data_IF_280974800438
#
_entry.id   IF_280974800438
#
_cell.length_a   1.000
_cell.length_b   1.000
_cell.length_c   1.000
_cell.angle_alpha   90.00
_cell.angle_beta   90.00
_cell.angle_gamma   90.00
#
_symmetry.space_group_name_H-M   'P 1'
#
loop_
_entity.id
_entity.type
_entity.pdbx_description
1 polymer ?
#
# COMPACT_ATOMS: atom_id res chain seq x y z
N UNK A 1 28.70 -5.81 33.06
CA UNK A 1 28.06 -4.73 33.47
C UNK A 1 26.82 -4.31 32.74
N UNK A 2 26.78 -4.58 31.75
CA UNK A 2 26.31 -4.41 30.67
C UNK A 2 24.32 -5.23 30.37
N UNK A 3 25.01 -6.82 31.11
CA UNK A 3 23.29 -7.18 31.37
C UNK A 3 22.28 -6.64 32.17
N UNK A 4 22.94 -5.91 33.54
CA UNK A 4 22.48 -5.19 34.48
C UNK A 4 21.44 -3.32 33.79
N UNK A 5 22.19 -2.82 32.37
CA UNK A 5 21.63 -2.03 32.70
C UNK A 5 20.50 -2.01 31.50
N UNK A 6 20.70 -3.59 31.02
CA UNK A 6 19.49 -3.34 29.79
C UNK A 6 18.35 -3.87 30.31
N UNK A 7 18.35 -4.66 31.47
CA UNK A 7 17.05 -4.73 32.43
C UNK A 7 16.58 -3.49 33.50
N UNK A 8 16.66 -2.91 33.84
CA UNK A 8 16.36 -1.59 34.31
C UNK A 8 16.02 -0.64 32.94
N UNK A 9 16.49 -0.52 31.84
CA UNK A 9 15.68 0.24 30.87
C UNK A 9 14.05 -0.37 30.10
N UNK A 10 14.32 -1.35 30.35
CA UNK A 10 13.00 -2.57 29.93
C UNK A 10 12.03 -2.52 31.07
N UNK A 11 12.15 -2.28 32.25
CA UNK A 11 11.52 -2.25 33.14
C UNK A 11 10.97 -0.85 33.42
N UNK A 12 11.31 0.34 33.09
CA UNK A 12 11.30 1.43 32.96
C UNK A 12 9.98 1.69 32.26
N UNK A 13 10.44 1.36 30.66
CA UNK A 13 9.80 1.69 29.28
C UNK A 13 8.54 0.86 29.58
N UNK A 14 8.37 -0.04 30.13
CA UNK A 14 6.82 -1.27 30.39
C UNK A 14 6.01 -0.15 31.51
N UNK A 15 6.95 0.82 32.61
CA UNK A 15 6.00 1.13 33.71
C UNK A 15 5.45 2.52 32.91
N UNK A 16 6.02 3.12 32.40
CA UNK A 16 5.60 4.31 31.50
C UNK A 16 4.41 3.55 30.22
N UNK A 17 4.44 2.52 29.42
CA UNK A 17 3.42 2.11 28.60
C UNK A 17 2.41 1.48 29.24
N UNK A 18 2.26 1.39 30.52
CA UNK A 18 0.63 0.79 31.86
C UNK A 18 0.56 1.89 32.36
N UNK A 19 1.38 3.26 32.70
CA UNK A 19 0.69 4.55 33.18
C UNK A 19 -0.30 4.83 31.64
N UNK A 20 0.40 5.32 30.47
CA UNK A 20 -0.33 5.83 29.48
C UNK A 20 -1.28 5.21 28.81
N UNK A 21 -1.30 3.70 29.10
CA UNK A 21 -2.79 3.00 28.63
C UNK A 21 -3.99 3.60 29.54
N UNK A 22 -3.91 3.25 30.91
CA UNK A 22 -4.75 3.89 31.98
C UNK A 22 -5.22 5.41 31.87
N UNK A 23 -4.11 6.22 31.35
CA UNK A 23 -4.75 7.47 30.87
C UNK A 23 -5.36 7.59 29.85
N UNK A 24 -5.41 6.66 28.57
CA UNK A 24 -6.03 6.90 27.76
C UNK A 24 -7.64 5.94 28.01
N UNK A 25 -7.67 5.22 28.50
CA UNK A 25 -8.55 4.47 28.87
C UNK A 25 -9.67 5.05 30.09
N UNK A 26 -9.07 6.26 30.47
CA UNK A 26 -9.93 6.80 31.82
C UNK A 26 -10.61 8.07 30.81
N UNK A 27 -9.81 8.61 29.72
CA UNK A 27 -10.16 9.32 28.91
C UNK A 27 -10.98 9.34 27.94
N UNK A 28 -11.38 7.84 27.54
CA UNK A 28 -12.24 7.66 26.52
C UNK A 28 -13.51 7.24 27.30
N UNK A 29 -13.27 6.75 28.87
CA UNK A 29 -14.68 6.57 29.59
C UNK A 29 -15.12 8.27 30.18
N UNK A 30 -14.58 8.91 30.35
CA UNK A 30 -14.92 10.66 30.21
C UNK A 30 -15.73 10.88 29.11
N UNK A 31 -15.26 10.87 28.04
CA UNK A 31 -16.23 11.19 26.77
C UNK A 31 -17.31 10.63 27.04
N UNK A 32 -17.17 9.10 27.17
CA UNK A 32 -18.34 8.19 26.58
C UNK A 32 -19.70 9.01 27.64
N UNK A 33 -19.08 9.20 29.11
CA UNK A 33 -20.22 9.51 30.06
C UNK A 33 -20.35 11.08 29.57
N UNK A 34 -19.45 12.40 28.97
CA UNK A 34 -20.14 13.34 28.66
C UNK A 34 -20.85 13.28 27.37
N UNK A 35 -20.98 12.08 26.81
CA UNK A 35 -21.82 12.30 25.68
C UNK A 35 -23.18 11.62 26.11
N UNK A 36 -23.36 10.18 26.70
CA UNK A 36 -24.73 10.03 27.42
C UNK A 36 -25.40 10.99 28.32
N UNK A 37 -24.66 12.23 29.09
CA UNK A 37 -25.65 13.15 29.54
C UNK A 37 -25.77 14.17 28.26
N UNK A 38 -25.29 14.39 27.53
CA UNK A 38 -25.55 15.72 26.09
C UNK A 38 -27.01 14.79 25.62
N UNK A 39 -26.83 13.19 25.51
CA UNK A 39 -28.10 12.73 24.99
C UNK A 39 -29.08 12.74 25.51
N UNK A 40 -28.88 12.79 26.89
CA UNK A 40 -30.05 12.41 27.46
C UNK A 40 -30.95 14.09 27.95
N UNK A 41 -30.01 15.22 27.64
CA UNK A 41 -30.22 16.73 27.85
C UNK A 41 -31.40 16.50 26.26
N UNK A 42 -31.00 16.20 25.42
CA UNK A 42 -31.59 16.46 24.27
C UNK A 42 -33.17 15.84 24.45
N UNK A 43 -32.93 14.65 25.25
CA UNK A 43 -34.49 13.78 24.86
C UNK A 43 -35.30 14.43 26.14
N UNK A 44 -35.06 15.34 27.00
CA UNK A 44 -35.70 15.86 27.79
C UNK A 44 -36.86 17.66 27.65
N UNK A 45 -36.96 17.56 26.35
CA UNK A 45 -37.37 19.01 25.04
C UNK A 45 -38.81 18.06 25.04
N UNK A 46 -39.99 18.63 25.94
CA UNK A 46 -41.12 18.29 25.63
C UNK A 46 -42.18 19.09 24.49
N UNK A 47 -42.41 17.99 23.93
CA UNK A 47 -42.98 17.71 22.54
C UNK A 47 -44.52 19.05 22.74
N UNK A 48 -44.63 20.20 22.85
CA UNK A 48 -45.86 20.87 22.73
C UNK A 48 -45.26 22.12 21.69
N UNK A 49 -46.38 22.51 20.66
CA UNK A 49 -46.55 23.29 19.75
C UNK A 49 -45.61 23.44 18.35
N UNK A 50 -46.67 22.93 17.46
CA UNK A 50 -46.74 23.45 16.30
C UNK A 50 -48.10 22.57 15.03
N UNK A 51 -49.13 22.68 15.15
CA UNK A 51 -50.46 22.65 14.48
C UNK A 51 -50.87 23.57 14.31
N UNK A 52 -50.85 23.79 12.86
CA UNK A 52 -51.31 24.72 11.70
C UNK A 52 -50.90 25.37 10.77
N UNK A 53 -50.97 24.95 9.37
CA UNK A 53 -52.01 24.66 8.63
C UNK A 53 -51.60 24.40 7.10
N UNK A 54 -52.22 23.15 6.51
CA UNK A 54 -52.95 23.05 5.22
C UNK A 54 -53.76 24.06 4.50
N UNK A 55 -53.29 24.88 3.48
CA UNK A 55 -54.65 24.98 2.80
C UNK A 55 -54.18 24.90 1.33
N UNK A 56 -54.48 24.33 0.49
CA UNK A 56 -54.97 23.85 -0.87
C UNK A 56 -55.12 25.35 -1.88
N UNK A 57 -54.05 24.77 -3.31
CA UNK A 57 -54.57 25.47 -4.01
C UNK A 57 -54.14 24.74 -4.75
N UNK A 58 -54.85 23.69 -5.85
CA UNK A 58 -55.30 23.59 -7.39
C UNK A 58 -55.01 23.99 -8.50
N UNK A 59 -54.27 23.80 -9.35
CA UNK A 59 -53.65 25.20 -10.18
C UNK A 59 -52.90 23.77 -11.35
N UNK A 60 -54.56 23.44 -12.12
CA UNK A 60 -54.04 22.76 -13.57
C UNK A 60 -53.68 23.63 -15.02
N UNK A 61 -52.49 23.23 -15.44
CA UNK A 61 -51.93 23.66 -16.53
C UNK A 61 -51.30 22.74 -17.55
N UNK A 62 -51.79 21.99 -18.17
CA UNK A 62 -51.24 21.10 -19.60
C UNK A 62 -50.32 22.37 -20.40
N UNK A 63 -49.52 21.72 -20.88
CA UNK A 63 -48.58 21.57 -22.20
C UNK A 63 -47.48 21.07 -22.18
N UNK A 64 -48.28 19.84 -23.58
CA UNK A 64 -46.92 19.24 -24.23
C UNK A 64 -46.25 19.80 -24.48
N UNK A 65 -45.08 19.10 -24.78
CA UNK A 65 -43.81 19.47 -25.50
C UNK A 65 -43.19 18.40 -26.13
N UNK A 66 -43.12 17.60 -26.83
CA UNK A 66 -42.28 16.51 -27.15
C UNK A 66 -41.05 17.11 -27.24
N UNK A 67 -40.17 16.79 -26.65
CA UNK A 67 -38.27 16.84 -26.86
C UNK A 67 -38.10 15.86 -27.48
N UNK A 68 -37.89 15.19 -28.91
CA UNK A 68 -37.32 14.18 -29.21
C UNK A 68 -35.57 14.49 -28.36
N UNK A 69 -35.13 13.71 -27.79
CA UNK A 69 -33.60 13.55 -27.35
C UNK A 69 -33.38 12.39 -28.46
N UNK A 70 -33.00 12.50 -29.38
CA UNK A 70 -31.79 12.07 -30.07
C UNK A 70 -30.40 11.52 -28.70
N UNK A 71 -30.60 9.90 -28.74
CA UNK A 71 -29.98 9.41 -28.20
C UNK A 71 -28.69 9.20 -28.80
N UNK A 72 -27.52 10.35 -29.02
CA UNK A 72 -26.60 9.85 -30.03
C UNK A 72 -26.14 8.73 -29.37
N UNK A 73 -25.67 7.50 -29.57
CA UNK A 73 -24.72 6.78 -29.19
C UNK A 73 -23.60 6.61 -29.20
N UNK A 74 -22.83 7.39 -28.74
CA UNK A 74 -20.93 7.53 -28.98
C UNK A 74 -21.02 5.82 -28.44
N UNK A 75 -20.78 4.84 -29.57
CA UNK A 75 -19.99 4.01 -29.55
C UNK A 75 -18.42 4.13 -29.52
N UNK A 76 -17.84 4.34 -28.06
CA UNK A 76 -16.55 4.60 -28.36
C UNK A 76 -16.36 3.10 -28.56
N UNK A 77 -15.54 2.97 -29.97
CA UNK A 77 -14.70 1.59 -30.39
C UNK A 77 -13.39 1.56 -29.21
N UNK A 78 -13.57 0.79 -28.20
CA UNK A 78 -12.87 0.52 -26.96
C UNK A 78 -11.61 -0.31 -27.65
N UNK A 79 -10.33 -0.39 -28.44
CA UNK A 79 -9.53 -1.78 -28.99
C UNK A 79 -9.58 -2.58 -27.95
N UNK A 80 -10.47 -4.05 -28.76
CA UNK A 80 -10.40 -5.37 -28.29
C UNK A 80 -8.92 -5.59 -28.11
N UNK A 81 -8.02 -5.64 -26.96
CA UNK A 81 -6.81 -6.10 -26.69
C UNK A 81 -6.88 -7.56 -26.37
N UNK A 82 -6.00 -8.18 -27.13
CA UNK A 82 -6.01 -9.76 -27.26
C UNK A 82 -5.58 -10.07 -25.48
N UNK A 83 -6.63 -11.42 -25.13
CA UNK A 83 -6.92 -12.31 -24.14
C UNK A 83 -5.14 -12.54 -23.54
N UNK A 84 -4.41 -12.24 -24.45
CA UNK A 84 -2.71 -12.97 -23.88
C UNK A 84 -2.54 -12.17 -22.74
N UNK A 85 -2.07 -13.06 -21.61
CA UNK A 85 -1.20 -12.55 -20.94
C UNK A 85 -0.48 -11.83 -21.16
N UNK A 86 -0.39 -10.39 -19.88
CA UNK A 86 0.76 -9.04 -20.65
C UNK A 86 1.72 -9.93 -20.49
N UNK A 87 2.60 -9.45 -21.13
CA UNK A 87 4.07 -9.98 -21.30
C UNK A 87 5.10 -9.01 -19.97
N UNK A 88 5.81 -10.18 -19.30
CA UNK A 88 6.58 -9.35 -18.20
C UNK A 88 8.00 -9.67 -18.27
N UNK A 89 8.40 -9.84 -19.81
CA UNK A 89 9.78 -10.51 -20.35
C UNK A 89 11.04 -10.13 -20.05
N UNK A 90 11.14 -8.81 -19.18
CA UNK A 90 12.01 -8.32 -18.45
C UNK A 90 12.73 -9.07 -17.57
N UNK A 91 13.09 -10.27 -17.65
CA UNK A 91 14.03 -11.22 -17.35
C UNK A 91 15.05 -11.05 -16.50
N UNK A 92 14.71 -10.52 -14.72
CA UNK A 92 15.74 -10.72 -13.66
C UNK A 92 16.98 -11.62 -13.71
N UNK A 93 18.16 -11.24 -14.40
CA UNK A 93 19.59 -11.73 -14.52
C UNK A 93 20.27 -10.59 -13.53
N UNK A 94 20.77 -11.64 -12.38
CA UNK A 94 21.32 -10.88 -11.29
C UNK A 94 23.07 -11.85 -11.20
N UNK A 95 23.67 -11.48 -11.12
CA UNK A 95 25.02 -12.32 -10.22
C UNK A 95 25.22 -12.08 -8.66
N UNK A 96 25.78 -13.17 -7.77
CA UNK A 96 25.95 -12.59 -6.75
C UNK A 96 27.39 -12.38 -6.25
N UNK A 97 27.74 -10.99 -5.68
CA UNK A 97 28.78 -10.32 -5.21
C UNK A 97 28.85 -10.26 -3.50
N UNK A 98 28.18 -11.10 -3.20
CA UNK A 98 27.85 -11.06 -0.98
C UNK A 98 29.55 -10.48 -0.23
N UNK A 99 28.92 -9.60 -0.25
CA UNK A 99 29.90 -8.66 0.63
C UNK A 99 29.45 -9.42 2.10
N UNK A 100 31.20 -9.53 2.85
CA UNK A 100 31.39 -10.91 4.03
C UNK A 100 31.52 -9.95 5.15
N UNK A 101 30.41 -9.46 5.68
CA UNK A 101 30.48 -8.44 6.57
C UNK A 101 29.39 -9.22 8.10
N UNK A 102 29.85 -10.07 8.73
CA UNK A 102 29.18 -11.39 9.60
C UNK A 102 28.58 -10.31 10.79
N UNK A 103 29.32 -9.20 11.09
CA UNK A 103 29.07 -8.44 12.21
C UNK A 103 27.12 -8.26 11.45
N UNK A 104 27.28 -7.57 10.28
CA UNK A 104 26.12 -6.96 9.22
C UNK A 104 24.85 -7.94 9.89
N UNK A 105 24.80 -8.73 9.85
CA UNK A 105 23.49 -10.13 10.21
C UNK A 105 23.05 -9.69 11.46
N UNK A 106 24.00 -9.48 12.66
CA UNK A 106 23.44 -9.47 13.92
C UNK A 106 23.23 -7.61 14.04
N UNK A 107 23.78 -6.69 13.33
CA UNK A 107 23.41 -5.51 13.57
C UNK A 107 21.77 -4.66 13.25
N UNK A 108 21.51 -5.92 11.80
CA UNK A 108 20.01 -5.75 10.97
C UNK A 108 19.37 -6.41 11.87
N UNK A 109 17.90 -5.39 12.58
CA UNK A 109 16.47 -6.09 12.99
C UNK A 109 15.68 -6.79 12.66
N UNK A 110 15.49 -6.75 10.63
CA UNK A 110 15.02 -7.54 10.30
C UNK A 110 15.24 -9.11 9.74
N UNK A 111 14.58 -10.14 10.13
CA UNK A 111 14.45 -11.18 9.63
C UNK A 111 15.20 -11.68 8.60
N UNK A 112 14.84 -11.31 7.72
CA UNK A 112 14.53 -11.64 6.16
C UNK A 112 15.56 -10.07 5.17
N UNK A 113 16.65 -10.23 4.98
CA UNK A 113 17.48 -9.02 4.04
C UNK A 113 17.46 -9.15 2.62
N UNK A 114 17.94 -8.40 1.61
CA UNK A 114 18.31 -8.43 0.57
C UNK A 114 18.81 -6.95 0.07
N UNK A 115 20.36 -6.42 -0.25
CA UNK A 115 20.80 -5.39 -1.06
C UNK A 115 20.91 -5.81 -2.75
N UNK A 116 20.32 -5.23 -2.83
CA UNK A 116 20.47 -5.31 -5.15
C UNK A 116 20.85 -3.68 -5.35
N UNK A 117 22.10 -3.91 -6.04
CA UNK A 117 22.97 -2.90 -6.97
C UNK A 117 22.00 -2.81 -8.44
N UNK A 118 20.88 -2.27 -8.75
CA UNK A 118 20.19 -2.27 -10.23
C UNK A 118 21.20 -2.01 -11.47
N UNK A 119 22.19 -0.89 -10.83
CA UNK A 119 23.10 -0.45 -12.04
C UNK A 119 23.70 -1.61 -12.69
N UNK A 120 24.61 -2.67 -11.64
CA UNK A 120 25.35 -3.50 -12.10
C UNK A 120 24.48 -5.24 -12.74
N UNK A 121 23.53 -4.80 -12.31
CA UNK A 121 22.44 -6.40 -11.56
C UNK A 121 23.37 -7.72 -10.65
N UNK A 122 23.35 -6.67 -9.56
CA UNK A 122 24.48 -7.57 -8.91
C UNK A 122 23.46 -7.75 -7.33
N UNK A 123 23.36 -8.87 -6.42
CA UNK A 123 23.26 -8.85 -5.59
C UNK A 123 24.25 -8.90 -4.16
N UNK A 124 24.40 -7.66 -3.75
CA UNK A 124 25.32 -7.40 -2.37
C UNK A 124 25.59 -7.88 -0.87
N UNK A 125 24.46 -8.53 -0.78
CA UNK A 125 23.72 -9.13 0.46
C UNK A 125 22.56 -9.71 0.46
N UNK A 126 22.78 -10.95 1.09
CA UNK A 126 21.46 -11.20 1.60
C UNK A 126 21.52 -11.92 2.91
N UNK A 127 20.45 -12.20 3.89
CA UNK A 127 19.53 -12.52 4.80
C UNK A 127 18.86 -13.70 4.80
N UNK A 128 18.56 -14.72 5.58
CA UNK A 128 17.87 -15.19 5.12
C UNK A 128 16.74 -15.40 3.57
N UNK A 129 17.71 -15.09 2.57
CA UNK A 129 16.62 -14.27 1.61
C UNK A 129 15.53 -15.56 0.68
N UNK A 130 16.33 -16.76 0.95
CA UNK A 130 15.25 -17.42 0.09
C UNK A 130 14.86 -18.60 1.28
N UNK A 131 14.47 -17.84 2.07
CA UNK A 131 13.28 -18.49 3.24
C UNK A 131 11.84 -17.48 3.17
N UNK A 132 10.75 -18.48 3.02
CA UNK A 132 9.52 -18.21 3.04
C UNK A 132 9.12 -17.39 4.07
N UNK A 133 8.57 -16.29 4.14
CA UNK A 133 8.28 -15.27 4.86
C UNK A 133 6.75 -14.76 4.32
N UNK A 134 5.63 -13.66 5.09
CA UNK A 134 5.25 -12.84 4.23
C UNK A 134 4.79 -11.59 3.94
N UNK A 135 4.64 -11.06 2.79
CA UNK A 135 4.44 -9.75 2.28
C UNK A 135 3.82 -8.58 3.20
N UNK A 136 2.84 -8.95 3.90
CA UNK A 136 2.36 -8.32 3.85
C UNK A 136 1.71 -7.17 2.69
N UNK A 137 1.72 -5.74 2.74
CA UNK A 137 1.02 -5.08 2.02
C UNK A 137 2.13 -4.42 0.64
N UNK A 138 3.31 -4.69 1.03
CA UNK A 138 3.88 -5.17 -0.21
C UNK A 138 3.92 -6.13 -1.59
N UNK A 139 3.08 -6.87 -1.37
CA UNK A 139 2.19 -7.29 -2.39
C UNK A 139 1.68 -6.51 -3.46
N UNK A 140 1.27 -4.84 -2.77
CA UNK A 140 0.58 -4.34 -3.75
C UNK A 140 1.42 -3.63 -5.07
N UNK A 141 3.20 -4.11 -4.96
CA UNK A 141 3.58 -3.73 -5.58
C UNK A 141 3.36 -4.44 -7.20
N UNK A 142 3.59 -5.93 -6.75
CA UNK A 142 2.98 -6.76 -8.07
C UNK A 142 1.33 -6.29 -8.26
N UNK A 143 0.40 -6.29 -7.36
CA UNK A 143 -0.79 -5.66 -7.82
C UNK A 143 -0.47 -4.90 -8.59
N UNK A 144 0.00 -3.53 -8.24
CA UNK A 144 0.49 -2.39 -9.29
C UNK A 144 0.82 -2.66 -10.82
N UNK A 145 1.65 -3.69 -10.47
CA UNK A 145 2.57 -3.87 -11.60
C UNK A 145 1.45 -4.66 -12.71
N UNK A 146 0.52 -5.71 -12.61
CA UNK A 146 -0.49 -6.39 -13.39
C UNK A 146 -1.68 -5.60 -13.61
N UNK A 147 -2.22 -4.77 -12.56
CA UNK A 147 -3.21 -3.67 -13.40
C UNK A 147 -2.53 -2.59 -13.90
N UNK A 148 -1.37 -2.06 -14.25
CA UNK A 148 -0.68 -1.32 -14.66
C UNK A 148 -0.76 -2.20 -16.13
N UNK A 149 0.02 -3.30 -16.70
CA UNK A 149 -0.27 -3.68 -17.63
C UNK A 149 -1.60 -3.98 -18.26
N UNK A 150 -3.07 -4.40 -17.92
CA UNK A 150 -3.82 -4.17 -18.37
C UNK A 150 -5.43 -3.26 -17.97
N UNK A 151 -4.95 -2.22 -17.50
CA UNK A 151 -5.56 -1.12 -17.65
C UNK A 151 -5.07 0.09 -17.92
N UNK A 152 -5.79 1.06 -18.66
CA UNK A 152 -5.10 2.60 -19.28
C UNK A 152 -5.64 3.07 -17.82
N UNK A 153 -3.97 4.02 -17.78
CA UNK A 153 -4.02 5.05 -16.53
C UNK A 153 -4.84 5.96 -16.25
N UNK A 154 -5.52 6.66 -17.82
CA UNK A 154 -7.47 7.58 -17.64
C UNK A 154 -8.95 6.66 -17.86
N UNK A 155 -8.23 5.82 -17.89
CA UNK A 155 -9.69 4.29 -17.53
C UNK A 155 -10.52 4.95 -16.49
N UNK A 156 -11.59 4.81 -16.42
CA UNK A 156 -12.44 5.78 -15.10
C UNK A 156 -13.28 4.07 -14.65
N UNK A 157 -12.78 4.01 -13.60
CA UNK A 157 -13.53 2.80 -12.98
C UNK A 157 -13.99 3.42 -12.02
N UNK A 158 -15.39 2.51 -11.81
CA UNK A 158 -16.54 3.13 -10.22
C UNK A 158 -16.19 2.28 -9.37
N UNK A 159 -15.87 2.80 -8.09
CA UNK A 159 -15.76 1.76 -7.09
C UNK A 159 -17.18 0.91 -6.89
N UNK A 160 -17.11 -0.31 -6.05
CA UNK A 160 -18.47 -1.17 -6.00
C UNK A 160 -18.19 -2.10 -4.78
N UNK A 161 -19.39 -2.84 -4.79
CA UNK A 161 -18.78 -3.62 -3.26
C UNK A 161 -18.07 -4.51 -3.08
N UNK A 162 -17.05 -4.14 -4.10
CA UNK A 162 -15.42 -5.23 -3.45
C UNK A 162 -14.89 -4.71 -2.78
N UNK A 163 -14.83 -3.28 -2.12
CA UNK A 163 -14.25 -2.68 -0.92
C UNK A 163 -15.24 -3.28 0.36
N UNK A 164 -15.96 -4.07 0.10
CA UNK A 164 -16.42 -4.48 1.67
C UNK A 164 -16.19 -6.00 1.96
N UNK A 165 -15.32 -6.73 0.60
CA UNK A 165 -14.80 -7.96 1.18
C UNK A 165 -13.33 -8.04 1.49
N UNK A 166 -12.84 -6.63 2.08
CA UNK A 166 -10.63 -6.48 2.66
C UNK A 166 -11.26 -6.71 4.19
N UNK A 167 -10.43 -7.53 4.69
CA UNK A 167 -10.35 -7.57 6.15
C UNK A 167 -10.46 -6.52 7.08
N UNK A 168 -10.93 -7.27 8.36
CA UNK A 168 -10.62 -6.07 9.45
C UNK A 168 -9.46 -5.61 9.76
N UNK A 169 -10.03 -4.41 10.25
CA UNK A 169 -8.42 -3.41 10.82
C UNK A 169 -7.40 -3.30 9.13
N UNK A 170 -7.91 -3.23 8.42
CA UNK A 170 -7.17 -2.90 7.07
C UNK A 170 -7.26 -1.46 6.66
N UNK A 171 -5.68 -1.12 6.13
CA UNK A 171 -5.36 0.09 5.78
C UNK A 171 -6.02 0.68 4.72
N UNK A 172 -6.75 1.72 4.90
CA UNK A 172 -7.92 2.45 3.57
C UNK A 172 -7.02 3.74 3.21
N UNK A 173 -7.77 3.74 1.98
CA UNK A 173 -7.46 5.27 1.17
C UNK A 173 -8.66 6.04 1.41
N UNK A 174 -10.42 5.47 1.90
CA UNK A 174 -11.33 6.23 2.67
C UNK A 174 -12.29 5.92 1.17
N UNK A 175 -12.23 4.90 0.01
CA UNK A 175 -12.98 5.04 -1.07
C UNK A 175 -14.43 4.60 -0.37
N UNK A 176 -15.61 4.92 -1.32
CA UNK A 176 -17.10 4.56 -1.21
C UNK A 176 -17.24 4.02 -2.43
N UNK A 177 -18.34 3.78 -2.41
CA UNK A 177 -19.33 2.58 -3.17
C UNK A 177 -19.70 4.07 -3.86
N UNK A 178 -19.93 3.86 -5.28
CA UNK A 178 -20.38 4.88 -6.40
C UNK A 178 -19.36 5.98 -7.00
N UNK A 179 -18.16 5.74 -6.33
CA UNK A 179 -17.16 6.87 -6.15
C UNK A 179 -16.40 7.05 -7.93
N UNK A 180 -16.20 7.77 -8.85
CA UNK A 180 -15.39 7.27 -9.54
C UNK A 180 -14.07 7.63 -9.97
N UNK A 181 -13.13 6.65 -9.87
CA UNK A 181 -11.38 6.91 -10.37
C UNK A 181 -11.08 6.63 -11.56
N UNK A 182 -9.82 7.55 -12.04
CA UNK A 182 -8.96 6.77 -13.10
C UNK A 182 -7.92 5.31 -12.38
N UNK A 183 -7.45 4.73 -13.24
CA UNK A 183 -6.75 3.48 -12.67
C UNK A 183 -5.66 4.33 -12.10
N UNK A 184 -4.98 4.86 -12.60
CA UNK A 184 -3.71 6.44 -12.48
C UNK A 184 -4.24 6.92 -10.82
N UNK A 185 -5.39 7.16 -10.56
CA UNK A 185 -6.15 7.50 -8.61
C UNK A 185 -5.68 6.65 -7.94
N UNK A 186 -6.03 4.98 -8.52
CA UNK A 186 -6.62 4.13 -7.75
C UNK A 186 -5.06 3.63 -7.48
N UNK A 187 -4.25 3.96 -8.23
CA UNK A 187 -2.32 3.02 -7.75
C UNK A 187 -2.33 4.52 -6.59
N UNK A 188 -2.58 5.59 -6.73
CA UNK A 188 -2.14 6.64 -5.85
C UNK A 188 -2.68 5.80 -4.89
N UNK A 189 -4.39 5.90 -4.77
CA UNK A 189 -4.94 5.38 -3.83
C UNK A 189 -4.19 4.04 -2.82
N UNK A 190 -3.75 3.11 -4.04
CA UNK A 190 -3.48 1.86 -3.02
C UNK A 190 -2.22 1.71 -2.42
N UNK A 191 -0.84 2.71 -3.07
CA UNK A 191 0.40 2.59 -2.61
C UNK A 191 1.19 3.51 -1.55
N UNK A 192 -0.10 5.04 -1.71
CA UNK A 192 0.29 6.06 -0.22
C UNK A 192 -0.22 5.63 0.95
N UNK A 193 -1.13 5.18 0.97
CA UNK A 193 -1.92 5.23 2.37
C UNK A 193 -1.63 3.62 2.35
N UNK A 194 -1.29 3.13 1.52
CA UNK A 194 -2.03 1.45 1.55
C UNK A 194 -3.37 0.92 1.68
N UNK A 195 -3.86 1.89 0.87
CA UNK A 195 -5.51 1.23 0.89
C UNK A 195 -5.91 0.14 -0.02
N UNK A 196 -6.49 -0.91 1.26
CA UNK A 196 -7.09 -2.28 0.95
C UNK A 196 -8.28 -2.19 -0.32
N UNK A 197 -9.05 -1.39 0.13
CA UNK A 197 -10.37 -0.78 -0.72
C UNK A 197 -9.84 -0.46 -2.32
N UNK A 198 -8.59 0.58 -2.56
CA UNK A 198 -8.32 0.65 -3.97
C UNK A 198 -7.88 -0.86 -4.07
N UNK A 199 -6.95 -1.39 -3.45
CA UNK A 199 -6.19 -2.64 -4.06
C UNK A 199 -7.41 -3.81 -4.63
N UNK A 200 -8.58 -3.65 -3.85
CA UNK A 200 -9.59 -4.42 -4.21
C UNK A 200 -10.56 -4.02 -5.91
N UNK A 201 -10.25 -2.72 -5.54
CA UNK A 201 -11.04 -1.91 -6.58
C UNK A 201 -10.97 -2.26 -8.03
N UNK A 202 -9.42 -1.80 -7.96
CA UNK A 202 -8.40 -1.83 -9.28
C UNK A 202 -7.96 -3.46 -9.37
N UNK A 203 -8.13 -4.56 -8.70
CA UNK A 203 -8.33 -5.56 -9.29
C UNK A 203 -9.60 -6.34 -9.38
N UNK A 204 -10.40 -6.16 -9.04
CA UNK A 204 -11.95 -6.33 -9.88
C UNK A 204 -12.36 -5.55 -10.89
N UNK A 205 -11.67 -4.53 -11.24
CA UNK A 205 -11.96 -3.94 -12.48
C UNK A 205 -10.59 -4.65 -13.32
N UNK A 206 -9.60 -4.55 -13.62
CA UNK A 206 -8.74 -5.21 -13.97
C UNK A 206 -8.95 -6.65 -14.78
N UNK A 207 -9.57 -7.70 -13.85
CA UNK A 207 -9.97 -9.08 -14.01
C UNK A 207 -10.95 -9.33 -14.42
N UNK A 208 -11.66 -8.24 -14.49
CA UNK A 208 -13.43 -7.79 -15.96
C UNK A 208 -13.02 -7.42 -16.77
N UNK A 209 -11.90 -6.49 -17.12
CA UNK A 209 -11.51 -5.97 -17.96
C UNK A 209 -10.42 -7.29 -18.89
N UNK A 210 -9.64 -7.64 -18.54
CA UNK A 210 -9.21 -9.23 -18.53
C UNK A 210 -9.92 -10.23 -19.36
N UNK A 211 -11.23 -10.43 -18.71
CA UNK A 211 -12.14 -11.01 -19.18
C UNK A 211 -13.50 -11.14 -20.23
N UNK A 212 -13.29 -10.07 -20.34
CA UNK A 212 -14.61 -9.21 -21.13
C UNK A 212 -15.61 -9.34 -20.51
N UNK A 213 -16.07 -9.22 -18.99
CA UNK A 213 -17.02 -9.27 -18.22
C UNK A 213 -17.36 -8.23 -17.52
N UNK A 214 -17.46 -7.32 -17.63
CA UNK A 214 -18.23 -6.41 -16.71
C UNK A 214 -18.79 -6.89 -15.48
N UNK A 215 -19.55 -8.11 -15.57
CA UNK A 215 -20.80 -8.44 -14.72
C UNK A 215 -20.11 -9.80 -13.91
N UNK A 216 -18.88 -9.76 -14.11
CA UNK A 216 -18.34 -10.86 -13.44
C UNK A 216 -17.92 -10.67 -11.91
N UNK A 217 -18.64 -11.20 -10.83
CA UNK A 217 -18.74 -11.04 -9.44
C UNK A 217 -17.20 -10.85 -8.68
N UNK A 218 -17.07 -9.86 -8.04
CA UNK A 218 -16.22 -9.45 -7.35
C UNK A 218 -15.16 -10.39 -6.60
N UNK A 219 -15.78 -11.46 -5.87
CA UNK A 219 -15.46 -12.58 -5.24
C UNK A 219 -14.22 -13.41 -6.56
N UNK A 220 -15.21 -14.03 -7.50
CA UNK A 220 -14.80 -14.38 -8.81
C UNK A 220 -13.30 -13.54 -9.63
N UNK A 221 -13.76 -12.12 -9.45
CA UNK A 221 -12.57 -11.53 -10.26
C UNK A 221 -11.39 -11.26 -9.29
N UNK A 222 -11.25 -11.35 -7.65
CA UNK A 222 -10.44 -11.40 -6.76
C UNK A 222 -9.81 -12.77 -7.56
N UNK A 223 -10.11 -13.73 -7.32
CA UNK A 223 -9.39 -15.30 -7.75
C UNK A 223 -9.36 -14.97 -9.23
N UNK A 224 -9.52 -14.79 -9.90
CA UNK A 224 -8.95 -14.46 -11.64
C UNK A 224 -7.46 -13.33 -11.24
N UNK A 225 -7.93 -12.16 -10.83
CA UNK A 225 -6.58 -11.38 -10.62
C UNK A 225 -5.50 -12.25 -9.49
N UNK A 226 -6.12 -12.82 -8.60
CA UNK A 226 -4.78 -14.00 -8.08
C UNK A 226 -4.29 -14.78 -9.28
N UNK A 227 -4.93 -14.77 -9.45
CA UNK A 227 -3.49 -15.95 -10.44
C UNK A 227 -3.33 -15.60 -11.65
N UNK A 228 -3.88 -14.34 -11.98
CA UNK A 228 -2.76 -13.12 -12.70
C UNK A 228 -1.53 -12.48 -11.91
N UNK A 229 -1.44 -12.59 -11.06
CA UNK A 229 -0.55 -11.95 -9.54
C UNK A 229 0.55 -13.13 -9.52
N UNK A 230 -0.19 -14.65 -9.94
CA UNK A 230 0.98 -15.53 -9.36
C UNK A 230 1.87 -15.58 -11.49
N UNK A 231 0.55 -15.48 -12.21
CA UNK A 231 1.48 -15.95 -13.50
C UNK A 231 2.33 -14.62 -13.76
N UNK A 232 2.69 -13.46 -13.13
CA UNK A 232 3.21 -12.16 -13.39
C UNK A 232 4.27 -12.90 -12.43
N UNK A 233 4.29 -13.20 -10.97
CA UNK A 233 5.40 -13.41 -10.18
C UNK A 233 5.96 -14.88 -11.19
N UNK A 234 4.92 -15.79 -11.62
CA UNK A 234 6.23 -16.50 -12.69
C UNK A 234 7.24 -16.23 -13.05
N UNK A 235 6.47 -15.21 -14.43
CA UNK A 235 7.39 -14.85 -15.70
C UNK A 235 8.51 -13.76 -14.97
N UNK A 236 8.47 -12.82 -13.50
CA UNK A 236 9.50 -12.00 -13.10
C UNK A 236 10.74 -13.18 -12.58
N UNK A 237 10.05 -14.98 -12.50
CA UNK A 237 10.93 -15.36 -11.79
C UNK A 237 11.05 -15.64 -10.56
N UNK A 238 9.70 -14.88 -9.61
CA UNK A 238 9.44 -15.00 -8.50
C UNK A 238 8.56 -16.04 -7.84
N UNK A 239 9.07 -17.40 -8.35
CA UNK A 239 9.10 -18.95 -8.20
C UNK A 239 9.09 -19.49 -6.89
N UNK A 240 8.93 -18.21 -6.12
CA UNK A 240 8.85 -19.35 -3.97
C UNK A 240 8.20 -18.29 -3.65
N UNK A 241 6.75 -17.58 -4.48
CA UNK A 241 5.98 -16.87 -4.06
C UNK A 241 5.11 -17.59 -4.68
N UNK A 242 3.63 -17.33 -3.78
CA UNK A 242 2.23 -17.49 -3.37
C UNK A 242 1.21 -16.54 -3.50
N UNK A 243 0.32 -15.26 -4.59
CA UNK A 243 -0.23 -14.36 -3.68
C UNK A 243 -2.09 -14.94 -3.86
N UNK A 244 -2.56 -14.68 -2.56
CA UNK A 244 -4.11 -15.01 -2.43
C UNK A 244 -4.73 -14.24 -2.78
N UNK A 245 -4.41 -12.93 -2.66
CA UNK A 245 -5.21 -11.46 -2.70
C UNK A 245 -4.51 -10.45 -3.28
N UNK A 246 -5.11 -8.99 -3.46
CA UNK A 246 -4.24 -8.00 -4.13
C UNK A 246 -3.73 -7.22 -3.23
N UNK A 247 -4.09 -7.28 -1.55
CA UNK A 247 -3.71 -6.45 -0.56
C UNK A 247 -2.44 -6.77 -0.09
N UNK A 248 -2.27 -8.22 0.47
CA UNK A 248 -1.36 -8.91 1.37
C UNK A 248 -1.47 -8.96 2.96
N UNK A 249 -3.28 -8.72 2.64
CA UNK A 249 -3.85 -9.52 4.13
C UNK A 249 -3.36 -10.70 4.13
N UNK A 250 -3.21 -11.26 5.80
CA UNK A 250 -2.54 -12.06 5.82
C UNK A 250 -3.86 -13.48 5.47
N UNK A 251 -2.72 -14.21 4.50
CA UNK A 251 -3.04 -16.02 4.45
C UNK A 251 -1.91 -17.08 4.72
N UNK A 252 -2.39 -17.99 4.99
CA UNK A 252 -1.19 -18.81 5.38
C UNK A 252 -0.39 -19.51 3.68
N UNK A 253 -1.13 -19.22 3.00
CA UNK A 253 -1.15 -19.46 1.32
C UNK A 253 -0.33 -18.00 0.64
N UNK A 254 -0.37 -17.19 1.37
CA UNK A 254 -0.28 -15.65 0.78
C UNK A 254 1.37 -15.27 1.08
N UNK A 255 2.42 -16.01 0.13
CA UNK A 255 4.10 -15.85 1.10
C UNK A 255 4.75 -15.56 -0.22
N UNK A 256 5.63 -15.32 0.26
CA UNK A 256 7.11 -14.96 -0.71
C UNK A 256 8.42 -15.09 0.18
N UNK A 257 8.98 -15.01 -0.96
CA UNK A 257 11.13 -14.52 -0.63
C UNK A 257 11.36 -12.99 -0.45
N UNK A 258 12.56 -12.71 0.28
CA UNK A 258 12.92 -11.48 -0.03
C UNK A 258 13.99 -11.11 -1.35
N UNK A 259 14.49 -12.22 -1.61
CA UNK A 259 14.98 -12.75 -3.30
C UNK A 259 13.53 -12.08 -4.08
N UNK A 260 12.82 -12.76 -4.15
CA UNK A 260 11.51 -13.09 -4.97
C UNK A 260 10.85 -11.36 -4.86
N UNK A 261 10.65 -10.65 -3.67
CA UNK A 261 10.37 -9.31 -3.17
C UNK A 261 11.49 -8.05 -4.34
N UNK A 262 12.57 -8.58 -4.47
CA UNK A 262 13.69 -7.47 -5.03
C UNK A 262 13.30 -7.91 -6.22
N UNK A 263 13.21 -9.45 -7.19
CA UNK A 263 12.55 -9.30 -8.49
C UNK A 263 11.31 -8.73 -9.15
N UNK A 264 10.52 -8.77 -7.98
CA UNK A 264 8.93 -7.62 -8.06
C UNK A 264 9.14 -6.03 -8.12
N UNK A 265 9.86 -5.81 -7.42
CA UNK A 265 10.22 -4.44 -6.47
C UNK A 265 11.25 -3.84 -7.95
N UNK A 266 11.97 -4.85 -8.64
CA UNK A 266 12.65 -4.07 -9.42
C UNK A 266 12.25 -3.56 -10.81
N UNK A 267 11.51 -4.79 -10.94
CA UNK A 267 10.30 -4.45 -12.09
C UNK A 267 9.43 -3.39 -11.87
N UNK A 268 9.30 -3.68 -10.84
CA UNK A 268 8.27 -1.96 -10.43
C UNK A 268 8.56 -0.74 -10.42
N UNK A 269 10.24 -0.68 -9.93
CA UNK A 269 10.73 0.52 -10.13
C UNK A 269 10.96 1.07 -11.82
N UNK A 270 11.36 -0.19 -12.78
CA UNK A 270 11.61 -0.06 -13.81
C UNK A 270 10.23 0.49 -14.99
N UNK A 271 9.53 0.71 -14.10
CA UNK A 271 7.71 1.24 -14.73
C UNK A 271 7.87 2.72 -14.24
N UNK A 272 8.25 3.93 -15.19
CA UNK A 272 8.10 4.86 -14.54
C UNK A 272 6.52 5.93 -13.72
N UNK A 273 5.07 5.07 -14.27
CA UNK A 273 4.25 5.77 -12.88
C UNK A 273 4.54 5.00 -11.75
N UNK A 274 4.71 3.33 -11.36
CA UNK A 274 5.19 2.80 -10.52
C UNK A 274 5.85 3.62 -9.94
N UNK A 275 7.46 3.76 -10.61
CA UNK A 275 8.41 4.31 -9.81
C UNK A 275 7.65 5.74 -9.52
N UNK A 276 7.23 6.46 -10.34
CA UNK A 276 6.75 8.02 -9.51
C UNK A 276 5.64 8.09 -8.45
N UNK A 277 4.92 6.88 -8.44
CA UNK A 277 4.07 6.66 -7.16
C UNK A 277 4.64 6.70 -6.12
N UNK A 278 5.58 5.65 -6.05
CA UNK A 278 5.76 5.02 -4.87
C UNK A 278 6.87 6.04 -4.66
N UNK A 279 7.63 7.21 -4.91
CA UNK A 279 8.78 8.06 -4.55
C UNK A 279 7.87 8.80 -4.00
N UNK A 280 6.10 9.33 -4.03
CA UNK A 280 5.55 10.99 -4.27
C UNK A 280 5.26 10.45 -2.68
N UNK A 281 5.37 11.69 -2.01
CA UNK A 281 5.30 11.27 -0.23
C UNK A 281 3.68 11.81 -0.32
N UNK A 282 3.17 12.90 -0.83
CA UNK A 282 1.86 13.33 -0.37
C UNK A 282 1.32 13.28 -1.85
N UNK A 283 0.01 13.64 -2.45
CA UNK A 283 -1.03 14.23 -3.48
C UNK A 283 -2.32 14.59 -2.90
N UNK A 284 -2.67 15.63 -4.04
CA UNK A 284 -3.81 15.76 -3.78
C UNK A 284 -4.60 15.35 -4.68
N UNK A 285 -5.90 14.59 -4.93
CA UNK A 285 -6.86 13.99 -5.87
C UNK A 285 -8.05 14.59 -5.76
N UNK A 286 -8.60 15.25 -7.08
CA UNK A 286 -10.05 15.22 -7.68
C UNK A 286 -10.47 14.33 -8.42
N UNK A 287 -11.58 13.60 -7.52
CA UNK A 287 -11.97 12.25 -8.20
C UNK A 287 -12.99 12.78 -9.48
N UNK A 288 -13.32 12.18 -10.23
CA UNK A 288 -14.18 12.05 -11.74
C UNK A 288 -15.70 11.96 -11.15
N UNK A 289 -16.05 11.98 -9.72
CA UNK A 289 -17.24 12.51 -9.16
C UNK A 289 -16.81 13.16 -8.40
N UNK A 290 -16.30 14.31 -8.22
CA UNK A 290 -16.29 15.44 -8.00
C UNK A 290 -15.45 15.36 -6.01
N UNK A 291 -15.48 14.83 -5.54
CA UNK A 291 -14.34 14.66 -4.18
C UNK A 291 -13.13 14.79 -4.32
N UNK A 292 -12.50 15.33 -3.58
CA UNK A 292 -11.09 15.38 -3.22
C UNK A 292 -10.54 14.45 -2.09
N UNK A 293 -9.25 14.27 -2.21
CA UNK A 293 -8.49 13.35 -1.65
C UNK A 293 -7.39 13.96 -0.92
N UNK A 294 -6.66 13.51 0.26
CA UNK A 294 -5.52 13.92 0.61
C UNK A 294 -4.74 12.78 0.89
N UNK A 295 -3.68 11.98 0.40
CA UNK A 295 -3.30 10.84 0.64
C UNK A 295 -1.77 10.93 0.51
N UNK A 296 -1.35 10.65 1.88
CA UNK A 296 0.03 10.72 2.47
C UNK A 296 0.42 8.94 2.30
N UNK A 297 1.66 9.14 1.75
CA UNK A 297 3.04 7.92 1.97
C UNK A 297 2.96 7.63 3.37
N UNK A 298 2.82 5.91 3.10
CA UNK A 298 2.95 5.30 4.63
C UNK A 298 4.82 4.77 5.01
N UNK A 299 5.44 5.09 3.98
CA UNK A 299 6.83 5.14 3.47
C UNK A 299 7.69 6.36 4.42
N UNK A 300 7.63 6.19 5.38
CA UNK A 300 8.50 7.00 6.42
C UNK A 300 9.60 8.19 5.79
N UNK A 301 10.63 6.67 5.25
CA UNK A 301 11.99 7.50 4.42
C UNK A 301 11.47 8.51 3.51
N UNK A 302 10.30 8.98 3.42
CA UNK A 302 10.04 10.29 2.41
C UNK A 302 9.71 11.16 3.07
N UNK A 303 9.27 11.27 4.13
CA UNK A 303 8.80 12.18 4.81
C UNK A 303 10.29 13.02 6.12
N UNK A 304 10.10 14.29 5.55
CA UNK A 304 11.33 15.20 6.41
C UNK A 304 11.21 15.13 7.38
N UNK A 305 9.87 14.79 8.11
CA UNK A 305 9.45 15.19 9.26
C UNK A 305 10.04 13.81 10.32
N UNK A 306 10.36 12.56 9.79
CA UNK A 306 10.82 11.41 10.23
C UNK A 306 12.16 11.18 10.49
N UNK A 307 12.80 10.44 11.91
CA UNK A 307 14.29 10.56 12.26
C UNK A 307 15.00 9.59 11.21
N UNK A 308 14.31 8.82 10.20
CA UNK A 308 14.49 7.65 9.18
C UNK A 308 14.63 8.33 7.47
N UNK A 309 14.15 9.84 8.16
CA UNK A 309 14.27 10.61 6.48
C UNK A 309 15.65 10.69 5.62
N UNK A 310 15.67 10.37 4.46
CA UNK A 310 16.81 10.21 3.56
C UNK A 310 15.98 10.98 2.16
N UNK A 311 16.89 11.60 1.61
CA UNK A 311 16.89 12.90 0.43
C UNK A 311 16.90 11.95 -0.44
N UNK A 312 17.72 10.50 -0.56
CA UNK A 312 17.80 9.80 -1.86
C UNK A 312 16.81 8.93 -1.96
N UNK A 313 16.03 8.72 -0.76
CA UNK A 313 14.82 7.32 -0.98
C UNK A 313 13.87 7.76 -1.97
N UNK A 314 13.39 7.13 -2.47
CA UNK A 314 12.61 7.08 -4.06
C UNK A 314 11.70 6.23 -4.09
N UNK A 315 11.12 5.37 -3.13
CA UNK A 315 9.99 4.72 -2.95
C UNK A 315 10.38 3.84 -1.78
N UNK A 316 9.43 2.34 -1.81
CA UNK A 316 9.09 2.02 -2.45
C UNK A 316 7.45 1.62 -1.73
N UNK A 317 7.58 0.92 -1.31
CA UNK A 317 6.55 0.27 -0.40
C UNK A 317 6.45 -0.47 1.36
N UNK A 318 5.61 -0.34 1.78
CA UNK A 318 5.52 -0.70 3.85
C UNK A 318 4.89 -1.78 3.44
N UNK A 319 4.97 -2.66 4.39
CA UNK A 319 3.87 -3.68 5.08
C UNK A 319 3.89 -3.86 6.19
N UNK A 320 2.95 -4.42 6.69
CA UNK A 320 2.88 -4.95 8.35
C UNK A 320 1.77 -5.99 8.45
N UNK A 321 2.18 -6.50 8.90
CA UNK A 321 0.77 -7.85 9.63
C UNK A 321 1.09 -8.84 11.10
N UNK A 322 0.34 -8.84 11.80
CA UNK A 322 1.03 -9.62 12.86
C UNK A 322 2.20 -10.88 12.54
N UNK A 323 1.60 -11.62 11.50
CA UNK A 323 2.60 -12.61 11.45
C UNK A 323 3.95 -11.98 10.10
N UNK A 324 3.86 -11.07 9.63
CA UNK A 324 4.63 -10.57 8.62
C UNK A 324 5.75 -9.94 9.43
N UNK A 325 5.15 -9.06 10.97
CA UNK A 325 6.04 -8.28 11.03
C UNK A 325 6.34 -7.09 10.17
N UNK A 326 7.27 -6.17 10.61
CA UNK A 326 7.47 -4.74 9.95
C UNK A 326 7.78 -5.31 9.00
N UNK A 327 7.75 -4.56 7.57
CA UNK A 327 8.07 -5.06 6.55
C UNK A 327 8.79 -3.47 5.76
N UNK A 328 9.53 -2.96 5.04
CA UNK A 328 9.85 -2.63 3.72
C UNK A 328 10.55 -3.10 2.41
N UNK A 329 10.27 -2.43 1.69
CA UNK A 329 10.74 -2.56 0.00
C UNK A 329 11.40 -0.79 -0.33
N UNK A 330 12.61 -0.69 0.05
CA UNK A 330 13.14 0.41 -0.56
C UNK A 330 13.43 1.08 -1.76
N UNK A 331 13.92 1.87 -2.16
CA UNK A 331 15.10 2.45 -3.40
C UNK A 331 15.27 3.86 -2.75
N UNK A 332 16.75 3.72 -3.35
CA UNK A 332 17.47 4.81 -2.89
C UNK A 332 18.50 5.42 -4.35
N UNK A 333 18.38 6.28 -4.87
CA UNK A 333 19.44 7.04 -5.93
C UNK A 333 19.68 7.94 -5.40
N UNK A 334 21.03 7.73 -5.79
CA UNK A 334 22.33 8.93 -5.33
C UNK A 334 23.23 9.01 -7.25
N UNK A 335 23.62 9.98 -7.28
CA UNK A 335 24.14 9.86 -9.02
C UNK A 335 24.16 9.18 -9.90
N UNK A 336 22.94 8.96 -10.21
CA UNK A 336 22.53 7.63 -11.14
C UNK A 336 23.01 6.46 -10.82
N UNK A 337 23.14 6.03 -9.64
CA UNK A 337 22.77 4.87 -9.14
C UNK A 337 22.12 4.00 -8.01
N UNK A 338 20.74 3.36 -8.19
CA UNK A 338 19.98 2.80 -7.23
C UNK A 338 20.35 1.79 -7.17
N UNK A 339 20.11 1.55 -5.06
CA UNK A 339 20.33 0.25 -4.63
C UNK A 339 18.66 0.18 -3.91
N UNK A 340 18.79 -1.14 -4.53
CA UNK A 340 17.47 -1.69 -3.77
C UNK A 340 17.15 -2.58 -2.69
N UNK A 341 16.62 -2.30 -1.70
CA UNK A 341 16.53 -2.64 -0.64
C UNK A 341 15.11 -3.34 -0.23
N UNK A 342 15.18 -4.60 0.70
CA UNK A 342 13.79 -5.34 1.11
C UNK A 342 14.52 -5.74 2.76
N UNK A 343 13.53 -5.33 3.86
CA UNK A 343 13.66 -6.07 4.96
C UNK A 343 12.53 -6.33 5.41
N UNK A 344 12.13 -7.31 5.78
CA UNK A 344 11.00 -8.22 6.23
C UNK A 344 11.13 -9.12 7.89
N UNK A 345 9.98 -8.93 8.08
CA UNK A 345 9.78 -9.55 9.25
C UNK A 345 10.77 -8.43 10.32
N UNK A 346 10.71 -7.34 10.36
CA UNK A 346 11.63 -6.76 11.45
C UNK A 346 10.31 -6.79 12.96
N UNK A 347 11.14 -6.89 13.94
CA UNK A 347 9.75 -7.01 15.43
C UNK A 347 9.43 -5.95 15.71
N UNK A 348 10.38 -4.51 15.00
CA UNK A 348 10.57 -2.93 15.32
C UNK A 348 9.19 -2.20 14.61
N UNK A 349 8.98 -1.32 14.98
CA UNK A 349 7.86 -0.16 13.78
C UNK A 349 8.84 0.32 12.83
N UNK A 350 10.25 0.82 13.34
CA UNK A 350 11.41 1.63 13.23
C UNK A 350 12.54 0.95 12.03
N UNK A 351 12.69 -0.34 12.82
CA UNK A 351 13.81 -1.25 12.45
C UNK A 351 14.25 -1.60 11.26
N UNK A 352 12.86 -1.76 10.58
CA UNK A 352 12.61 -1.59 9.18
C UNK A 352 13.32 -0.69 7.98
N UNK A 353 13.18 0.58 8.51
CA UNK A 353 13.94 1.35 8.34
C UNK A 353 15.06 1.86 7.98
N UNK A 354 15.56 1.61 9.28
CA UNK A 354 17.01 1.51 9.47
C UNK A 354 17.79 0.21 9.33
N UNK A 355 17.36 -0.31 9.20
CA UNK A 355 17.46 -1.70 7.76
C UNK A 355 18.10 -1.52 6.49
N UNK A 356 16.72 -0.83 6.24
CA UNK A 356 17.52 -1.05 4.85
C UNK A 356 18.73 0.76 4.61
N UNK A 357 18.52 1.59 5.34
CA UNK A 357 19.76 2.91 4.96
C UNK A 357 20.62 1.84 5.54
N UNK A 358 20.95 1.17 6.28
CA UNK A 358 22.30 0.58 7.00
C UNK A 358 22.78 -0.26 5.56
N UNK A 359 21.89 -0.57 4.87
CA UNK A 359 21.92 -1.82 3.05
C UNK A 359 22.42 -0.80 2.32
N UNK A 360 21.57 0.46 1.95
CA UNK A 360 21.66 1.72 1.41
C UNK A 360 23.14 2.08 1.36
N UNK A 361 23.84 2.65 2.49
CA UNK A 361 24.94 2.81 2.89
C UNK A 361 25.96 1.92 2.45
N UNK A 362 25.84 1.07 2.62
CA UNK A 362 26.82 -0.48 2.07
C UNK A 362 27.25 -0.54 0.66
N UNK A 363 25.81 -0.59 0.26
CA UNK A 363 26.28 -0.60 -1.19
C UNK A 363 26.00 0.65 -2.33
N UNK A 364 26.58 1.54 -1.88
CA UNK A 364 26.85 2.93 -2.48
C UNK A 364 28.32 3.03 -1.88
N UNK A 365 28.96 2.62 -0.51
CA UNK A 365 30.63 2.52 -0.45
C UNK A 365 30.77 1.37 -1.21
N UNK A 366 30.14 0.63 -1.97
CA UNK A 366 30.92 -0.29 -2.90
C UNK A 366 30.66 0.55 -3.83
N UNK A 367 30.29 1.02 -4.64
CA UNK A 367 30.46 1.63 -5.96
C UNK A 367 31.46 3.39 -5.41
N UNK A 368 31.85 3.33 -4.22
CA UNK A 368 32.64 4.48 -4.07
C UNK A 368 31.96 5.85 -3.62
N UNK A 369 30.34 5.86 -3.45
CA UNK A 369 29.46 7.06 -3.24
C UNK A 369 29.41 7.28 -1.58
N UNK A 370 29.37 8.32 -1.13
CA UNK A 370 29.40 8.73 -0.04
C UNK A 370 27.65 8.75 0.25
N UNK A 371 27.22 7.92 1.41
CA UNK A 371 26.10 8.07 1.48
C UNK A 371 25.95 8.26 3.01
N UNK A 372 25.18 9.33 3.28
CA UNK A 372 24.60 9.62 4.93
C UNK A 372 23.54 9.56 5.37
N UNK A 373 23.05 9.47 6.42
CA UNK A 373 21.61 9.38 7.10
C UNK A 373 21.54 10.15 8.63
N UNK A 374 20.75 10.57 8.98
CA UNK A 374 20.97 10.78 10.48
C UNK A 374 20.71 9.39 11.24
N UNK A 375 22.19 9.40 11.88
CA UNK A 375 22.03 8.00 12.90
C UNK A 375 21.40 7.99 14.05
N UNK A 376 21.11 7.89 15.14
CA UNK A 376 19.75 8.03 15.86
C UNK A 376 21.53 8.22 16.97
N UNK A 377 21.73 9.33 17.18
CA UNK A 377 22.10 9.13 18.62
C UNK A 377 22.12 8.24 19.95
N UNK A 378 22.51 7.91 20.68
CA UNK A 378 22.45 7.11 21.52
C UNK A 378 22.67 7.87 23.02
N UNK A 379 21.46 8.52 22.71
CA UNK A 379 21.37 9.20 23.89
C UNK A 379 20.91 8.09 25.68
#
# INVERSE_FOLDING_TARGET
MKVQRNKRYAVRKRKNYTALKVTTVLLTLLVIAAGTIFVWSLLKTDPQTASTELSSSQGSVESKADIKVESSEISEDIPKRDPKLPDYSNKFNYTEKLIKDSALSDELSSEYAVLYDTANDIILYKKNADAKCYPASTTKLLTAIVANKILDNDEVITVGNEITLIGEDSSVAGLEVGQKLTAKQLLYAMILPSGNDAAYTIAVASARRFKENDKLPAKEAIEVFAELMNDAATELGAEHSHFTNPDGFHDKNHYTTALDMVKIASYAKSIPLISEICGTYQITEKLKSGEEFYWVNSNKLLNQGEDCYSEYADGMKTGFTDEAGSCVISSFTKNGKTMLTVAMNSPELYGKYYDTLILAKLGFKQNKIDFSYTEQSEE
#
